data_IF_774763099923
#
_entry.id   IF_774763099923
#
_cell.length_a   1.000
_cell.length_b   1.000
_cell.length_c   1.000
_cell.angle_alpha   90.00
_cell.angle_beta   90.00
_cell.angle_gamma   90.00
#
_symmetry.space_group_name_H-M   'P 1'
#
loop_
_entity.id
_entity.type
_entity.pdbx_description
1 polymer ?
#
# COMPACT_ATOMS: atom_id res chain seq x y z
N UNK A 1 -52.49 7.50 -44.23
CA UNK A 1 -51.50 8.03 -44.03
C UNK A 1 -51.34 9.35 -42.64
N UNK A 2 -51.70 9.78 -42.39
CA UNK A 2 -51.83 11.02 -40.99
C UNK A 2 -51.85 10.38 -39.78
N UNK A 3 -52.62 9.09 -39.55
CA UNK A 3 -52.23 8.37 -38.26
C UNK A 3 -51.19 7.11 -38.15
N UNK A 4 -50.60 6.73 -39.16
CA UNK A 4 -49.74 6.05 -39.33
C UNK A 4 -48.08 7.02 -38.90
N UNK A 5 -48.51 8.12 -39.51
CA UNK A 5 -47.11 8.77 -38.91
C UNK A 5 -47.06 9.43 -37.49
N UNK A 6 -48.63 9.45 -36.79
CA UNK A 6 -48.95 9.87 -35.64
C UNK A 6 -48.54 8.87 -34.67
N UNK A 7 -48.88 7.33 -34.68
CA UNK A 7 -48.50 6.30 -34.11
C UNK A 7 -46.94 6.19 -33.62
N UNK A 8 -46.21 6.61 -35.17
CA UNK A 8 -44.36 5.98 -35.38
C UNK A 8 -44.05 7.82 -34.64
N UNK A 9 -45.05 8.72 -33.93
CA UNK A 9 -44.15 9.52 -33.32
C UNK A 9 -44.45 9.62 -31.78
N UNK A 10 -45.60 8.65 -31.75
CA UNK A 10 -45.76 8.66 -30.26
C UNK A 10 -44.76 7.32 -30.13
N UNK A 11 -45.05 6.55 -30.98
CA UNK A 11 -43.85 5.27 -30.27
C UNK A 11 -42.05 5.55 -30.42
N UNK A 12 -41.70 6.56 -30.98
CA UNK A 12 -40.39 7.54 -30.58
C UNK A 12 -40.27 8.12 -29.47
N UNK A 13 -41.45 9.11 -29.27
CA UNK A 13 -41.52 9.71 -27.68
C UNK A 13 -41.11 8.88 -26.44
N UNK A 14 -42.01 7.77 -26.47
CA UNK A 14 -42.14 6.90 -25.53
C UNK A 14 -40.60 6.00 -25.34
N UNK A 15 -39.90 6.01 -26.54
CA UNK A 15 -38.85 4.78 -26.71
C UNK A 15 -37.09 6.13 -26.24
N UNK A 16 -37.98 7.47 -26.71
CA UNK A 16 -36.63 8.20 -26.20
C UNK A 16 -36.90 8.65 -24.64
N UNK A 17 -38.12 8.51 -23.78
CA UNK A 17 -38.39 8.84 -22.87
C UNK A 17 -38.13 7.52 -21.93
N UNK A 18 -37.58 6.50 -22.10
CA UNK A 18 -37.58 5.24 -21.63
C UNK A 18 -35.68 4.95 -21.87
N UNK A 19 -35.77 5.60 -23.28
CA UNK A 19 -33.79 5.92 -23.33
C UNK A 19 -33.31 6.39 -22.26
N UNK A 20 -33.92 8.03 -21.86
CA UNK A 20 -33.51 8.83 -21.51
C UNK A 20 -33.70 8.56 -19.74
N UNK A 21 -34.86 7.86 -19.51
CA UNK A 21 -34.61 7.41 -18.00
C UNK A 21 -33.44 6.30 -17.52
N UNK A 22 -33.28 5.47 -18.65
CA UNK A 22 -32.39 4.25 -18.66
C UNK A 22 -30.97 4.85 -18.41
N UNK A 23 -30.96 5.82 -19.28
CA UNK A 23 -29.53 6.67 -19.14
C UNK A 23 -28.75 7.30 -17.76
N UNK A 24 -30.33 8.30 -17.25
CA UNK A 24 -30.14 8.44 -16.38
C UNK A 24 -29.76 7.47 -15.13
N UNK A 25 -31.11 6.15 -15.00
CA UNK A 25 -30.36 5.36 -13.71
C UNK A 25 -29.06 4.68 -14.12
N UNK A 26 -28.44 4.71 -15.25
CA UNK A 26 -26.79 4.02 -15.29
C UNK A 26 -26.20 4.78 -14.81
N UNK A 27 -26.60 6.14 -15.06
CA UNK A 27 -25.32 7.50 -14.46
C UNK A 27 -25.49 7.17 -13.09
N UNK A 28 -26.67 7.11 -12.46
CA UNK A 28 -26.50 7.46 -11.13
C UNK A 28 -26.32 6.07 -10.71
N UNK A 29 -26.01 4.86 -10.61
CA UNK A 29 -25.59 3.55 -10.63
C UNK A 29 -24.18 3.54 -10.86
N UNK A 30 -23.51 4.27 -11.89
CA UNK A 30 -22.28 4.74 -11.89
C UNK A 30 -21.54 5.34 -11.18
N UNK A 31 -22.33 6.44 -10.62
CA UNK A 31 -21.84 7.59 -9.85
C UNK A 31 -22.11 6.86 -8.31
N UNK A 32 -22.85 6.35 -7.61
CA UNK A 32 -22.92 5.13 -6.46
C UNK A 32 -21.87 4.26 -6.62
N UNK A 33 -21.26 3.58 -7.95
CA UNK A 33 -20.28 3.19 -7.79
C UNK A 33 -18.97 3.12 -7.63
N UNK A 34 -18.77 4.39 -8.26
CA UNK A 34 -17.68 5.90 -7.63
C UNK A 34 -17.17 6.32 -6.59
N UNK A 35 -18.40 6.21 -6.25
CA UNK A 35 -18.21 6.66 -4.35
C UNK A 35 -18.16 5.83 -3.39
N UNK A 36 -18.37 4.36 -3.73
CA UNK A 36 -18.11 3.41 -2.99
C UNK A 36 -16.59 2.82 -3.37
N UNK A 37 -16.27 3.01 -4.50
CA UNK A 37 -14.85 2.87 -4.80
C UNK A 37 -13.99 3.79 -4.12
N UNK A 38 -14.36 4.95 -4.02
CA UNK A 38 -13.57 6.37 -3.49
C UNK A 38 -13.57 6.01 -1.91
N UNK A 39 -14.97 5.68 -1.05
CA UNK A 39 -14.45 5.42 0.51
C UNK A 39 -13.63 4.22 0.33
N UNK A 40 -14.08 2.90 0.01
CA UNK A 40 -13.08 1.63 0.04
C UNK A 40 -11.49 1.90 -0.10
N UNK A 41 -11.18 3.03 -1.09
CA UNK A 41 -9.25 3.71 -1.30
C UNK A 41 -9.11 4.25 0.35
N UNK A 42 -10.08 5.43 0.56
CA UNK A 42 -10.11 6.27 1.40
C UNK A 42 -9.76 5.19 3.06
N UNK A 43 -10.34 4.10 3.05
CA UNK A 43 -10.48 3.42 4.47
C UNK A 43 -8.87 2.42 4.29
N UNK A 44 -8.69 2.32 2.97
CA UNK A 44 -7.42 1.41 3.04
C UNK A 44 -6.08 2.62 3.26
N UNK A 45 -6.43 3.92 2.44
CA UNK A 45 -5.00 4.95 2.73
C UNK A 45 -5.06 5.22 4.19
N UNK A 46 -5.99 5.63 5.12
CA UNK A 46 -6.14 5.71 6.41
C UNK A 46 -5.26 4.43 7.36
N UNK A 47 -5.98 2.84 7.06
CA UNK A 47 -5.08 1.95 7.69
C UNK A 47 -3.46 1.91 7.34
N UNK A 48 -2.74 2.38 5.91
CA UNK A 48 -1.62 2.45 5.53
C UNK A 48 -0.69 3.67 6.18
N UNK A 49 -1.82 4.38 6.51
CA UNK A 49 -0.97 5.74 7.17
C UNK A 49 -0.74 5.15 8.69
N UNK A 50 -1.97 4.32 9.66
CA UNK A 50 -2.19 4.05 10.70
C UNK A 50 -0.50 3.09 11.20
N UNK A 51 -0.56 1.89 10.03
CA UNK A 51 0.42 1.09 10.17
C UNK A 51 1.93 1.68 9.92
N UNK A 52 2.04 2.65 8.92
CA UNK A 52 3.12 3.67 8.78
C UNK A 52 3.70 3.86 10.06
N UNK A 53 2.73 4.63 10.81
CA UNK A 53 2.96 5.51 11.76
C UNK A 53 3.29 4.61 12.86
N UNK A 54 2.61 3.74 13.32
CA UNK A 54 3.05 2.69 13.88
C UNK A 54 4.65 1.97 13.49
N UNK A 55 4.76 1.64 12.93
CA UNK A 55 6.11 1.12 12.13
C UNK A 55 7.16 2.25 12.66
N UNK A 56 7.03 3.94 12.29
CA UNK A 56 7.92 4.91 12.88
C UNK A 56 7.98 5.12 14.04
N UNK A 57 7.01 4.35 15.08
CA UNK A 57 7.11 5.16 16.50
C UNK A 57 7.74 3.79 17.23
N UNK A 58 7.96 2.66 16.07
CA UNK A 58 8.58 1.47 16.69
C UNK A 58 10.11 2.04 16.19
N UNK A 59 10.35 2.23 15.23
CA UNK A 59 11.18 2.96 14.91
C UNK A 59 12.12 3.44 15.92
N UNK A 60 11.37 4.90 16.11
CA UNK A 60 12.28 5.67 17.21
C UNK A 60 12.13 5.41 18.43
N UNK A 61 11.45 4.59 18.82
CA UNK A 61 11.37 3.94 19.88
C UNK A 61 13.12 3.54 20.15
N UNK A 62 13.62 2.29 18.93
CA UNK A 62 14.57 1.34 18.81
C UNK A 62 15.86 2.25 18.21
N UNK A 63 15.81 3.55 17.86
CA UNK A 63 16.33 4.71 17.74
C UNK A 63 16.88 5.26 18.83
N UNK A 64 16.01 5.07 20.21
CA UNK A 64 15.99 5.71 21.28
C UNK A 64 16.84 4.88 22.25
N UNK A 65 16.58 3.34 22.18
CA UNK A 65 17.00 2.53 22.76
C UNK A 65 18.15 2.21 22.63
N UNK A 66 18.57 2.56 21.55
CA UNK A 66 20.06 1.75 21.09
C UNK A 66 21.28 2.61 20.78
N UNK A 67 20.70 3.71 20.06
CA UNK A 67 21.32 4.83 19.77
C UNK A 67 21.77 4.88 17.72
N UNK A 68 21.60 3.97 17.49
CA UNK A 68 21.43 3.30 16.25
C UNK A 68 20.59 4.08 15.43
N UNK A 69 21.80 5.55 14.13
CA UNK A 69 20.50 6.24 13.14
C UNK A 69 20.57 4.92 12.32
N UNK A 70 19.39 4.50 11.68
CA UNK A 70 19.14 4.34 10.19
C UNK A 70 18.73 5.49 9.96
N UNK A 71 20.09 5.92 8.31
CA UNK A 71 19.82 6.85 7.27
C UNK A 71 18.77 6.58 6.30
N UNK A 72 17.56 7.08 6.20
CA UNK A 72 16.94 6.97 5.27
C UNK A 72 17.45 7.45 3.91
N UNK A 73 18.79 7.42 3.78
CA UNK A 73 19.57 8.24 2.17
C UNK A 73 19.72 6.58 1.81
N UNK A 74 20.19 5.24 2.27
CA UNK A 74 20.64 3.98 2.47
C UNK A 74 19.97 3.51 1.38
N UNK A 75 19.85 3.68 0.34
CA UNK A 75 19.15 3.08 -1.05
C UNK A 75 19.39 1.29 -0.95
N UNK A 76 20.41 1.07 -0.05
CA UNK A 76 21.25 -0.14 -0.08
C UNK A 76 20.76 -0.69 1.07
N UNK A 77 19.97 -1.72 1.14
CA UNK A 77 19.69 -2.36 2.79
C UNK A 77 20.49 -3.87 2.59
N UNK A 78 20.52 -4.10 1.59
CA UNK A 78 22.14 -4.78 1.71
C UNK A 78 23.24 -4.50 2.53
N UNK A 79 23.96 -3.10 2.12
CA UNK A 79 24.95 -2.74 2.39
C UNK A 79 24.87 -2.17 4.23
N UNK A 80 23.76 -1.22 4.95
CA UNK A 80 23.15 -1.62 5.69
C UNK A 80 23.26 -2.38 7.03
N UNK A 81 22.68 -3.89 6.58
CA UNK A 81 22.57 -4.88 6.88
C UNK A 81 24.05 -5.87 7.13
N UNK A 82 24.89 -5.97 6.26
CA UNK A 82 26.10 -6.42 6.17
C UNK A 82 27.06 -6.02 7.22
N UNK A 83 26.99 -3.88 7.17
CA UNK A 83 27.64 -3.30 8.34
C UNK A 83 27.34 -3.35 9.38
N UNK A 84 26.13 -3.57 9.58
CA UNK A 84 25.31 -4.04 11.30
C UNK A 84 25.57 -5.55 11.49
N UNK A 85 26.01 -6.28 10.54
CA UNK A 85 26.55 -7.62 10.92
C UNK A 85 28.13 -7.55 11.55
N UNK A 86 28.44 -6.85 10.77
CA UNK A 86 29.77 -6.59 11.34
C UNK A 86 30.31 -6.05 12.79
N UNK A 87 29.69 -5.06 13.04
CA UNK A 87 30.06 -4.55 14.12
C UNK A 87 29.17 -5.13 15.61
N UNK A 88 28.31 -6.32 15.19
CA UNK A 88 27.60 -7.12 15.94
C UNK A 88 28.93 -8.45 15.98
N UNK A 89 29.13 -9.01 14.76
CA UNK A 89 30.12 -9.87 14.89
C UNK A 89 31.70 -9.66 15.41
N UNK A 90 31.90 -7.99 15.25
CA UNK A 90 33.44 -7.38 15.88
C UNK A 90 33.07 -7.40 17.00
N UNK A 91 32.41 -6.56 17.92
CA UNK A 91 31.68 -6.92 19.22
C UNK A 91 31.48 -8.60 20.41
N UNK A 92 30.98 -9.20 19.31
CA UNK A 92 30.86 -10.62 20.26
C UNK A 92 32.14 -11.30 19.87
N UNK A 93 33.23 -11.06 18.97
CA UNK A 93 34.63 -12.12 19.20
C UNK A 93 35.22 -11.28 20.76
N UNK A 94 34.49 -10.03 21.33
CA UNK A 94 34.94 -9.62 22.79
C UNK A 94 34.68 -10.37 23.90
N UNK A 95 33.30 -11.35 23.40
CA UNK A 95 32.91 -12.34 24.58
C UNK A 95 33.27 -13.81 24.68
N UNK A 96 33.92 -14.42 25.30
CA UNK A 96 34.38 -15.63 25.67
C UNK A 96 33.27 -16.56 25.41
N UNK A 97 32.22 -16.50 25.74
CA UNK A 97 30.77 -17.34 25.17
C UNK A 97 30.44 -17.51 24.56
N UNK A 98 30.56 -16.34 23.17
CA UNK A 98 29.94 -16.21 21.94
C UNK A 98 30.82 -17.61 21.17
N UNK A 99 30.03 -18.69 20.45
CA UNK A 99 30.88 -19.97 19.66
C UNK A 99 31.80 -19.28 18.34
N UNK A 100 32.39 -18.89 18.20
CA UNK A 100 33.62 -18.76 17.01
C UNK A 100 32.87 -19.00 15.59
N UNK A 101 31.61 -20.44 15.67
CA UNK A 101 31.25 -20.71 14.53
C UNK A 101 30.29 -20.46 14.07
N UNK A 102 29.67 -19.62 15.11
CA UNK A 102 28.03 -18.82 15.05
C UNK A 102 28.48 -17.56 14.19
N UNK A 103 29.71 -16.96 14.96
CA UNK A 103 30.37 -15.47 14.41
C UNK A 103 30.92 -15.83 12.84
N UNK A 104 31.33 -17.06 12.48
CA UNK A 104 31.38 -17.17 11.38
C UNK A 104 30.57 -17.73 9.71
N UNK A 105 29.39 -18.58 10.92
CA UNK A 105 28.04 -18.13 10.12
C UNK A 105 27.39 -17.17 9.60
N UNK A 106 27.15 -16.00 10.26
CA UNK A 106 26.64 -14.34 10.27
C UNK A 106 27.49 -13.94 9.92
N UNK A 107 28.76 -14.19 9.69
CA UNK A 107 29.98 -13.25 8.57
C UNK A 107 29.43 -13.98 6.88
N UNK A 108 29.36 -14.93 6.67
CA UNK A 108 28.99 -15.82 5.51
C UNK A 108 27.57 -15.79 5.10
N UNK A 109 26.97 -14.79 5.96
CA UNK A 109 25.15 -14.80 5.29
C UNK A 109 25.11 -13.09 4.61
N UNK A 110 26.43 -12.78 4.33
CA UNK A 110 26.33 -11.40 3.93
C UNK A 110 26.21 -11.53 2.07
N UNK A 111 26.23 -12.94 1.72
CA UNK A 111 26.52 -12.68 0.27
C UNK A 111 24.73 -12.99 -0.59
N UNK A 112 23.88 -13.19 0.33
CA UNK A 112 22.58 -13.44 -0.84
C UNK A 112 21.67 -12.33 -0.60
#
# INVERSE_FOLDING_TARGET
>A
MKMQQEEAKQRRAQSNRESARRSRLRKQQYIAQLESKLNAQSVRMTRLSDEIGSKDAIIQTMKEATGIYVDDRCTDHNLLRNQFLSDVCEYAKGFTDVPQTLIAELVNARGY
#
